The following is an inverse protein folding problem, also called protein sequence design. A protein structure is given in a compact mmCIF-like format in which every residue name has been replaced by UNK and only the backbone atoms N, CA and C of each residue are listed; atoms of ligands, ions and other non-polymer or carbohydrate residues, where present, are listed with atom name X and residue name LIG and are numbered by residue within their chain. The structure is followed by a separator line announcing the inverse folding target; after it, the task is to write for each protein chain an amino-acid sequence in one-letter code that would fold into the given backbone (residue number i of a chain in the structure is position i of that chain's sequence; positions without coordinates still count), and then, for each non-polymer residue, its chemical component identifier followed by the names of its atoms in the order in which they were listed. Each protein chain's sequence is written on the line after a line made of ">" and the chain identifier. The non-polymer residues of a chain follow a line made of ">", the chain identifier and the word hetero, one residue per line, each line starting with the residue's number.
data_IF_938921758936
#
_entry.id   IF_938921758936
#
_cell.length_a   1.000
_cell.length_b   1.000
_cell.length_c   1.000
_cell.angle_alpha   90.00
_cell.angle_beta   90.00
_cell.angle_gamma   90.00
#
_symmetry.space_group_name_H-M   'P 1'
#
loop_
_entity.id
_entity.type
_entity.pdbx_description
1 polymer ?
#
# COMPACT_ATOMS: atom_id res chain seq x y z
N UNK A 1 -5.52 28.95 -7.42
CA UNK A 1 -6.07 27.39 -7.58
C UNK A 1 -4.33 26.55 -7.56
N UNK A 2 -4.26 25.73 -6.68
CA UNK A 2 -2.96 25.26 -5.84
C UNK A 2 -3.21 24.09 -5.10
N UNK A 3 -4.21 23.91 -4.55
CA UNK A 3 -4.59 23.21 -3.29
C UNK A 3 -5.03 21.51 -3.95
N UNK A 4 -5.22 21.84 -5.01
CA UNK A 4 -5.73 20.38 -6.08
C UNK A 4 -4.31 19.68 -6.21
N UNK A 5 -3.21 20.61 -6.39
CA UNK A 5 -2.13 20.08 -6.41
C UNK A 5 -1.40 19.49 -5.48
N UNK A 6 -1.26 20.07 -4.37
CA UNK A 6 -0.59 19.46 -3.08
C UNK A 6 -1.74 18.57 -2.73
N UNK A 7 -2.83 17.87 -2.92
CA UNK A 7 -3.44 17.18 -2.86
C UNK A 7 -3.36 15.80 -3.88
N UNK A 8 -3.07 16.08 -4.75
CA UNK A 8 -2.73 15.06 -5.77
C UNK A 8 -1.14 14.52 -5.39
N UNK A 9 -0.08 15.69 -5.12
CA UNK A 9 1.34 15.00 -4.82
C UNK A 9 1.03 13.68 -4.12
N UNK A 10 0.52 13.57 -2.88
CA UNK A 10 0.55 12.47 -1.92
C UNK A 10 -0.16 11.27 -2.35
N UNK A 11 -1.06 12.04 -3.87
CA UNK A 11 -1.72 10.40 -3.97
C UNK A 11 -1.20 10.06 -4.64
N UNK A 12 -0.26 11.19 -5.90
CA UNK A 12 0.62 10.22 -6.87
C UNK A 12 1.90 9.68 -6.27
N UNK A 13 2.54 9.79 -4.88
CA UNK A 13 3.56 9.18 -4.14
C UNK A 13 2.98 8.16 -3.78
N UNK A 14 1.35 8.08 -3.23
CA UNK A 14 1.58 6.80 -2.91
C UNK A 14 0.92 5.52 -3.86
N UNK A 15 0.74 5.84 -5.25
CA UNK A 15 0.44 5.32 -6.47
C UNK A 15 1.93 4.47 -6.89
N UNK A 16 3.13 5.89 -6.74
CA UNK A 16 4.30 4.91 -7.13
C UNK A 16 4.73 3.96 -6.35
N UNK A 17 4.47 4.49 -4.65
CA UNK A 17 5.56 3.44 -4.08
C UNK A 17 4.66 1.94 -4.05
N UNK A 18 2.95 2.06 -4.60
CA UNK A 18 2.29 0.62 -4.80
C UNK A 18 2.48 -0.15 -5.33
N UNK A 19 2.43 0.59 -6.73
CA UNK A 19 3.17 0.29 -8.36
C UNK A 19 4.95 -0.65 -7.55
N UNK A 20 5.22 0.00 -6.85
CA UNK A 20 6.84 -0.68 -6.27
C UNK A 20 7.12 -2.14 -5.56
N UNK A 21 5.83 -1.98 -4.98
CA UNK A 21 5.74 -3.22 -4.07
C UNK A 21 5.10 -4.32 -4.71
N UNK A 22 4.06 -3.91 -5.58
CA UNK A 22 3.41 -5.06 -6.72
C UNK A 22 5.08 -5.45 -8.09
N UNK A 23 5.56 -5.01 -8.11
CA UNK A 23 6.93 -5.49 -9.08
C UNK A 23 7.74 -6.09 -7.83
N UNK A 24 8.27 -5.92 -6.95
CA UNK A 24 8.86 -6.66 -6.10
C UNK A 24 8.45 -7.72 -6.00
N UNK A 25 7.11 -7.75 -5.57
CA UNK A 25 6.02 -9.17 -5.02
C UNK A 25 6.00 -10.36 -6.30
N UNK A 26 5.77 -9.66 -7.49
CA UNK A 26 5.91 -10.43 -8.74
C UNK A 26 7.20 -10.85 -8.92
N UNK A 27 8.45 -9.66 -8.95
CA UNK A 27 9.80 -10.46 -8.94
C UNK A 27 10.03 -11.92 -8.19
N UNK A 28 9.26 -12.02 -6.80
CA UNK A 28 9.94 -13.25 -6.35
C UNK A 28 9.06 -14.03 -6.67
N UNK A 29 7.51 -14.32 -6.82
CA UNK A 29 6.30 -14.97 -6.72
C UNK A 29 5.78 -14.78 -7.60
N UNK A 30 6.25 -14.47 -9.14
CA UNK A 30 5.82 -14.58 -10.43
C UNK A 30 4.61 -13.65 -10.78
N UNK A 31 4.14 -13.41 -12.01
CA UNK A 31 3.16 -12.52 -12.72
C UNK A 31 2.13 -12.29 -12.12
N UNK A 32 1.30 -13.67 -11.04
CA UNK A 32 -0.01 -13.62 -10.92
C UNK A 32 0.20 -13.00 -9.32
N UNK A 33 1.25 -12.69 -8.89
CA UNK A 33 1.42 -12.19 -7.28
C UNK A 33 1.06 -10.96 -6.60
N UNK A 34 -0.06 -10.94 -5.61
CA UNK A 34 -1.18 -10.13 -5.08
C UNK A 34 -0.31 -9.62 -3.83
N UNK A 35 -0.98 -8.65 -3.18
CA UNK A 35 -0.82 -7.87 -1.77
C UNK A 35 -2.19 -7.65 -1.72
N UNK A 36 -2.16 -8.38 -0.14
CA UNK A 36 -3.58 -7.79 0.52
C UNK A 36 -2.99 -6.54 1.63
N UNK A 37 -4.10 -5.94 2.10
CA UNK A 37 -4.06 -5.18 3.36
C UNK A 37 -4.31 -5.93 4.24
N UNK A 38 -3.77 -5.66 5.38
CA UNK A 38 -4.08 -6.26 7.13
C UNK A 38 -3.89 -5.21 7.60
N UNK A 39 -4.78 -5.29 8.85
CA UNK A 39 -4.49 -4.95 10.12
C UNK A 39 -3.12 -5.20 10.67
N UNK A 40 -2.33 -4.02 11.10
CA UNK A 40 -1.35 -4.63 12.06
C UNK A 40 -1.77 -4.73 13.73
N UNK A 41 -2.60 -4.25 13.94
CA UNK A 41 -3.05 -3.99 15.19
C UNK A 41 -4.42 -3.88 15.16
N UNK A 42 -5.72 -4.49 14.96
CA UNK A 42 -7.21 -4.27 14.95
C UNK A 42 -7.76 -3.74 16.51
N UNK A 43 -6.79 -3.97 17.79
CA UNK A 43 -7.26 -3.91 18.93
C UNK A 43 -7.06 -2.61 19.55
N UNK A 44 -6.19 -1.79 18.59
CA UNK A 44 -5.12 -0.77 19.15
C UNK A 44 -6.66 0.01 19.16
N UNK A 45 -6.18 0.76 20.48
CA UNK A 45 -6.95 1.92 20.66
C UNK A 45 -6.10 3.24 20.50
N UNK A 46 -5.67 3.17 20.06
CA UNK A 46 -4.42 3.98 18.78
C UNK A 46 -4.64 4.77 17.63
N UNK A 47 -5.34 6.16 17.10
CA UNK A 47 -5.83 6.23 16.49
C UNK A 47 -4.89 5.93 14.71
N UNK A 48 -3.55 5.56 15.34
CA UNK A 48 -3.23 5.05 13.85
C UNK A 48 -3.19 3.11 14.29
N UNK A 49 -4.31 3.09 13.35
CA UNK A 49 -4.35 1.83 13.07
C UNK A 49 -3.52 1.31 12.02
N UNK A 50 -2.70 0.76 12.23
CA UNK A 50 -1.60 0.62 11.53
C UNK A 50 -1.70 -0.22 10.48
N UNK A 51 -2.35 -0.02 8.82
CA UNK A 51 -2.56 -1.39 8.32
C UNK A 51 -0.91 -1.20 7.81
N UNK A 52 -1.02 -2.45 7.07
CA UNK A 52 0.26 -3.22 6.34
C UNK A 52 -0.11 -3.94 5.02
N UNK A 53 0.93 -3.73 3.88
CA UNK A 53 0.86 -4.73 2.64
C UNK A 53 1.48 -5.61 3.16
N UNK A 54 1.10 -7.15 2.33
CA UNK A 54 1.46 -8.52 3.19
C UNK A 54 1.37 -9.28 1.30
N UNK A 55 2.14 -9.98 1.12
CA UNK A 55 1.59 -11.44 0.27
C UNK A 55 0.47 -12.03 0.72
N UNK A 56 -0.74 -11.98 -0.70
CA UNK A 56 -1.45 -13.00 -0.73
C UNK A 56 -0.98 -14.36 -1.12
N UNK A 57 -1.56 -15.37 -0.36
CA UNK A 57 -1.60 -16.79 -0.32
C UNK A 57 -2.98 -16.92 -0.70
N UNK A 58 -3.03 -17.18 -1.94
CA UNK A 58 -4.69 -18.02 -2.44
C UNK A 58 -5.19 -19.33 -1.56
#
# INVERSE_FOLDING_TARGET
>A
GDQRALLAEPAAIRRERLREAVRQARSVAGPDAALRIIAVDPDSRVPERRLTLAPWDP
#
